data_IF_663500521076
#
_entry.id   IF_663500521076
#
_cell.length_a   1.000
_cell.length_b   1.000
_cell.length_c   1.000
_cell.angle_alpha   90.00
_cell.angle_beta   90.00
_cell.angle_gamma   90.00
#
_symmetry.space_group_name_H-M   'P 1'
#
loop_
_entity.id
_entity.type
_entity.pdbx_description
1 polymer ?
#
# COMPACT_ATOMS: atom_id res chain seq x y z
N UNK A 1 10.71 -8.03 -7.05
CA UNK A 1 9.80 -8.12 -5.68
C UNK A 1 9.42 -6.79 -5.10
N UNK A 2 8.22 -6.84 -4.46
CA UNK A 2 7.60 -5.59 -4.21
C UNK A 2 6.52 -5.63 -3.13
N UNK A 3 7.04 -4.57 -1.59
CA UNK A 3 5.39 -4.68 -0.98
C UNK A 3 4.58 -3.73 -1.32
N UNK A 4 3.36 -3.68 -1.16
CA UNK A 4 2.12 -3.23 -2.13
C UNK A 4 1.49 -2.80 -0.53
N UNK A 5 1.05 -1.33 -0.66
CA UNK A 5 0.48 -0.61 0.05
C UNK A 5 -0.86 -0.25 -0.30
N UNK A 6 -2.17 -0.21 -0.26
CA UNK A 6 -3.26 0.20 -0.89
C UNK A 6 -4.19 1.10 -0.01
N UNK A 7 -4.03 2.31 0.25
CA UNK A 7 -5.13 3.34 0.69
C UNK A 7 -6.72 3.74 0.32
N UNK A 8 -6.78 3.77 1.04
CA UNK A 8 -8.32 4.12 0.69
C UNK A 8 -8.45 5.43 -0.25
N UNK A 9 -9.82 5.49 -1.18
CA UNK A 9 -9.32 6.79 -1.67
C UNK A 9 -10.45 8.08 -1.24
N UNK A 10 -10.69 7.66 0.01
CA UNK A 10 -11.88 8.59 0.99
C UNK A 10 -10.91 9.01 2.26
N UNK A 11 -9.90 8.58 2.37
CA UNK A 11 -8.98 8.82 3.73
C UNK A 11 -8.20 10.25 3.18
N UNK A 12 -8.25 11.12 4.33
CA UNK A 12 -7.50 12.32 4.05
C UNK A 12 -5.72 12.61 3.97
N UNK A 13 -5.46 13.51 3.26
CA UNK A 13 -3.88 13.05 2.29
C UNK A 13 -2.73 12.89 4.18
N UNK A 14 -3.32 13.80 5.37
CA UNK A 14 -2.62 13.75 6.33
C UNK A 14 -2.57 12.55 6.92
N UNK A 15 -3.59 12.15 7.27
CA UNK A 15 -3.78 10.56 7.56
C UNK A 15 -3.53 9.61 6.67
N UNK A 16 -2.87 9.38 5.54
CA UNK A 16 -3.28 8.69 4.24
C UNK A 16 -1.36 8.27 4.07
N UNK A 17 -0.56 9.49 4.83
CA UNK A 17 0.70 9.29 4.89
C UNK A 17 1.10 8.74 6.33
N UNK A 18 0.53 8.80 7.08
CA UNK A 18 0.60 8.54 8.51
C UNK A 18 0.21 6.79 8.60
N UNK A 19 -0.93 6.31 7.61
CA UNK A 19 -1.31 5.26 7.81
C UNK A 19 -0.26 4.42 6.89
N UNK A 20 0.38 4.97 5.68
CA UNK A 20 1.44 4.28 4.92
C UNK A 20 2.50 4.07 5.53
N UNK A 21 3.20 5.07 5.99
CA UNK A 21 4.32 5.08 7.32
C UNK A 21 3.44 3.61 8.48
N UNK A 22 2.85 3.32 8.70
CA UNK A 22 2.80 2.52 9.30
C UNK A 22 1.99 1.29 8.94
N UNK A 23 1.32 1.08 7.86
CA UNK A 23 1.79 0.15 6.97
C UNK A 23 2.70 -0.70 6.49
N UNK A 24 3.82 0.05 6.05
CA UNK A 24 5.19 -0.64 5.84
C UNK A 24 5.71 -1.03 7.33
N UNK A 25 5.74 -1.13 8.29
CA UNK A 25 5.67 -1.19 9.41
C UNK A 25 5.31 -2.08 10.06
N UNK A 26 3.95 -2.56 10.26
CA UNK A 26 3.63 -3.45 10.22
C UNK A 26 3.14 -4.63 9.56
N UNK A 27 3.47 -4.60 8.31
CA UNK A 27 4.00 -5.44 7.11
C UNK A 27 5.21 -6.37 7.41
N UNK A 28 6.26 -5.72 7.95
CA UNK A 28 7.55 -5.85 8.32
C UNK A 28 7.27 -6.28 9.50
N UNK A 29 6.94 -6.11 10.73
CA UNK A 29 6.49 -6.97 11.78
C UNK A 29 5.96 -7.69 11.67
N UNK A 30 4.75 -8.25 11.10
CA UNK A 30 3.99 -9.15 10.91
C UNK A 30 4.69 -10.58 10.08
N UNK A 31 5.98 -10.35 9.07
CA UNK A 31 6.36 -10.93 7.92
C UNK A 31 7.79 -10.96 8.09
N UNK A 32 8.35 -10.03 9.04
CA UNK A 32 9.93 -10.32 8.97
C UNK A 32 10.60 -11.74 8.96
N UNK A 33 10.08 -12.61 9.21
CA UNK A 33 10.92 -14.12 9.67
C UNK A 33 10.37 -15.03 8.31
N UNK A 34 9.83 -14.19 6.79
CA UNK A 34 9.37 -14.93 6.15
C UNK A 34 10.56 -15.17 4.60
N UNK A 35 11.24 -15.81 3.97
CA UNK A 35 12.38 -15.98 2.83
C UNK A 35 11.81 -14.48 2.39
N UNK A 36 10.42 -14.29 1.72
CA UNK A 36 10.45 -12.82 0.95
C UNK A 36 10.54 -11.76 1.69
N UNK A 37 10.33 -11.47 2.73
CA UNK A 37 10.53 -9.96 3.42
C UNK A 37 12.11 -10.05 3.36
N UNK A 38 13.39 -10.81 3.49
CA UNK A 38 14.60 -10.63 4.00
C UNK A 38 14.91 -11.01 2.92
N UNK A 39 14.57 -11.52 1.70
CA UNK A 39 15.03 -10.87 -0.06
C UNK A 39 14.47 -10.01 -0.30
N UNK A 40 13.61 -9.15 0.00
CA UNK A 40 13.12 -7.89 -0.14
C UNK A 40 14.01 -7.19 0.46
N UNK A 41 14.08 -6.86 1.39
CA UNK A 41 15.12 -6.29 2.52
C UNK A 41 16.53 -6.10 2.44
N UNK A 42 16.82 -7.60 1.75
CA UNK A 42 18.41 -7.58 1.11
C UNK A 42 18.38 -6.81 -0.45
N UNK A 43 17.24 -6.07 -1.02
CA UNK A 43 17.45 -6.06 -2.42
C UNK A 43 16.63 -4.29 -2.29
N UNK A 44 16.21 -3.22 -3.38
CA UNK A 44 15.82 -2.51 -3.01
C UNK A 44 14.82 -1.93 -2.13
N UNK A 45 14.39 -2.75 -1.43
CA UNK A 45 13.60 -2.60 -0.50
C UNK A 45 12.02 -1.99 -0.95
N UNK A 46 11.66 -2.36 -2.34
CA UNK A 46 10.62 -1.39 -3.41
C UNK A 46 9.19 -1.39 -2.90
N UNK A 47 8.96 -0.20 -2.39
CA UNK A 47 6.95 -0.56 -2.18
C UNK A 47 6.07 0.43 -3.36
N UNK A 48 5.40 -0.39 -3.19
CA UNK A 48 4.23 0.42 -4.60
C UNK A 48 3.37 0.62 -3.49
N UNK A 49 2.58 2.26 -3.30
CA UNK A 49 1.85 2.81 -2.79
C UNK A 49 0.41 2.78 -3.71
N UNK A 50 -0.51 2.71 -3.74
CA UNK A 50 -1.70 2.79 -4.36
C UNK A 50 -2.97 3.03 -3.67
N UNK A 51 -3.58 4.38 -4.86
CA UNK A 51 -5.34 4.24 -4.17
C UNK A 51 -5.93 3.60 -5.00
N UNK A 52 -7.15 2.88 -3.33
CA UNK A 52 -8.32 2.27 -4.15
C UNK A 52 -9.34 2.37 -3.69
N UNK A 53 -10.08 2.58 -4.43
CA UNK A 53 -11.74 2.40 -3.95
C UNK A 53 -12.46 1.51 -2.92
N UNK A 54 -13.30 1.40 -2.68
CA UNK A 54 -13.86 0.26 -1.47
C UNK A 54 -14.24 -0.66 -2.15
N UNK A 55 -14.26 -1.18 -3.29
CA UNK A 55 -14.58 -2.44 -4.02
C UNK A 55 -13.25 -3.12 -4.19
N UNK A 56 -12.08 -2.30 -4.39
CA UNK A 56 -10.73 -3.09 -4.54
C UNK A 56 -9.99 -3.11 -3.26
N UNK A 57 -10.44 -2.88 -2.51
CA UNK A 57 -9.72 -2.71 -0.57
C UNK A 57 -10.75 -3.36 -0.16
N UNK A 58 -11.64 -4.30 -0.30
CA UNK A 58 -12.31 -5.40 -0.26
C UNK A 58 -11.96 -6.50 -1.34
N UNK A 59 -11.80 -6.54 -2.28
CA UNK A 59 -10.84 -7.57 -2.99
C UNK A 59 -9.32 -7.47 -2.29
N UNK A 60 -8.97 -6.57 -1.87
CA UNK A 60 -7.69 -6.99 -1.40
C UNK A 60 -7.45 -7.56 -0.01
N UNK A 61 -8.37 -7.55 0.91
CA UNK A 61 -8.47 -8.66 1.59
C UNK A 61 -8.52 -10.01 1.48
N UNK A 62 -9.34 -10.15 0.14
CA UNK A 62 -8.88 -12.02 -0.24
C UNK A 62 -7.72 -12.77 -0.64
N UNK A 63 -6.78 -11.44 -0.73
CA UNK A 63 -5.21 -11.88 -0.97
C UNK A 63 -4.76 -12.34 0.34
N UNK A 64 -4.36 -13.54 0.32
CA UNK A 64 -3.01 -13.96 1.72
C UNK A 64 -2.39 -12.67 2.24
N UNK A 65 -1.50 -13.45 3.16
CA UNK A 65 -0.81 -12.38 3.69
C UNK A 65 -0.64 -10.84 3.73
N UNK A 66 -1.90 -10.62 3.96
CA UNK A 66 -2.14 -9.00 4.52
C UNK A 66 -2.31 -8.72 5.71
N UNK A 67 -2.39 -7.61 6.44
CA UNK A 67 -2.46 -6.78 7.62
C UNK A 67 -3.15 -5.47 7.17
N UNK A 68 -4.41 -5.21 7.57
CA UNK A 68 -5.67 -4.14 7.50
C UNK A 68 -5.01 -3.26 8.83
N UNK A 69 -5.22 -2.01 8.54
CA UNK A 69 -4.71 -0.58 8.90
C UNK A 69 -5.93 -0.03 9.13
N UNK A 70 -5.95 0.65 11.00
CA UNK A 70 -7.19 1.40 11.25
C UNK A 70 -6.97 2.60 11.52
N UNK A 71 -7.72 3.31 11.71
CA UNK A 71 -7.44 4.85 11.98
C UNK A 71 -8.13 5.41 13.35
N UNK A 72 -7.89 5.97 14.71
CA UNK A 72 -8.36 5.82 15.85
C UNK A 72 -9.19 7.27 15.96
N UNK A 73 -8.75 8.13 15.12
CA UNK A 73 -8.86 9.55 14.88
C UNK A 73 -10.25 9.45 13.93
N UNK A 74 -10.63 8.52 13.28
CA UNK A 74 -11.51 8.37 12.27
C UNK A 74 -12.02 7.21 13.10
N UNK A 75 -12.46 7.09 13.60
CA UNK A 75 -13.19 5.74 14.20
C UNK A 75 -13.23 4.42 13.99
N UNK A 76 -11.72 4.38 14.33
CA UNK A 76 -10.81 3.10 14.04
C UNK A 76 -11.55 2.17 12.37
N UNK A 77 -11.84 3.60 11.54
CA UNK A 77 -12.32 2.95 10.26
C UNK A 77 -10.86 2.21 9.55
N UNK A 78 -10.81 1.58 8.87
CA UNK A 78 -9.92 0.81 7.96
C UNK A 78 -9.39 1.61 7.28
N UNK A 79 -8.15 2.09 7.06
CA UNK A 79 -7.65 3.34 5.99
C UNK A 79 -6.62 2.66 5.22
N UNK A 80 -5.84 1.87 5.23
CA UNK A 80 -5.02 1.00 4.58
C UNK A 80 -5.02 -0.60 4.68
N UNK A 81 -4.20 -1.21 3.47
CA UNK A 81 -4.19 -2.58 3.45
C UNK A 81 -2.51 -2.76 3.30
N UNK A 82 -1.52 -3.29 4.04
CA UNK A 82 -0.38 -3.54 3.45
C UNK A 82 -0.14 -5.15 3.35
N UNK A 83 0.70 -5.81 2.18
CA UNK A 83 0.36 -6.84 1.35
C UNK A 83 2.12 -7.78 1.70
N UNK A 84 2.39 -8.62 2.14
CA UNK A 84 3.41 -9.08 2.47
C UNK A 84 4.29 -8.87 0.66
N UNK A 85 6.19 -8.74 0.62
CA UNK A 85 6.40 -8.99 -0.75
C UNK A 85 6.35 -10.21 -1.54
N UNK A 86 6.03 -9.73 -2.69
CA UNK A 86 6.27 -10.81 -3.72
C UNK A 86 6.34 -10.67 -4.73
N UNK A 87 6.79 -11.73 -5.37
CA UNK A 87 7.56 -11.01 -7.04
C UNK A 87 6.07 -10.96 -7.81
N UNK A 88 5.41 -12.07 -7.71
CA UNK A 88 4.18 -11.94 -8.90
C UNK A 88 3.19 -11.15 -7.76
N UNK A 89 2.06 -10.56 -8.56
CA UNK A 89 1.03 -9.78 -8.24
C UNK A 89 -0.38 -10.83 -8.78
N UNK A 90 -1.52 -10.76 -8.24
CA UNK A 90 -2.74 -11.22 -8.81
C UNK A 90 -2.73 -10.09 -9.81
N UNK A 91 -3.62 -10.35 -11.04
CA UNK A 91 -4.10 -9.61 -12.10
C UNK A 91 -4.70 -8.21 -11.70
N UNK A 92 -5.11 -8.05 -10.76
CA UNK A 92 -6.07 -6.87 -9.93
C UNK A 92 -4.98 -5.56 -9.82
N UNK A 93 -3.85 -6.39 -9.50
CA UNK A 93 -2.63 -5.20 -9.17
C UNK A 93 -1.92 -4.37 -9.85
N UNK A 94 -2.09 -4.96 -11.32
CA UNK A 94 -1.45 -4.35 -12.67
C UNK A 94 -2.24 -3.26 -12.77
N UNK A 95 -3.55 -3.15 -12.44
CA UNK A 95 -4.56 -2.12 -12.80
C UNK A 95 -4.78 -1.12 -11.61
N UNK A 96 -4.03 -1.56 -10.40
CA UNK A 96 -4.30 0.08 -9.35
C UNK A 96 -3.84 1.11 -9.66
N UNK A 97 -3.97 2.05 -9.26
CA UNK A 97 -3.58 3.43 -9.23
C UNK A 97 -2.35 4.18 -8.36
N UNK A 98 -1.67 4.36 -9.11
CA UNK A 98 -0.44 4.58 -7.94
C UNK A 98 -0.61 5.84 -7.47
N UNK A 99 0.04 5.89 -5.87
CA UNK A 99 -0.78 6.79 -4.65
C UNK A 99 0.14 8.02 -5.13
N UNK A 100 -0.03 8.67 -6.21
CA UNK A 100 0.98 10.27 -6.45
C UNK A 100 0.16 11.30 -6.84
N UNK A 101 0.18 12.19 -6.79
CA UNK A 101 -0.09 13.43 -6.67
C UNK A 101 -0.84 13.34 -8.14
N UNK A 102 -2.00 14.21 -8.51
CA UNK A 102 -2.65 14.21 -9.87
C UNK A 102 -1.43 15.58 -9.99
N UNK A 103 -0.42 15.48 -11.52
CA UNK A 103 0.18 16.45 -12.14
C UNK A 103 -0.50 17.94 -11.73
N UNK A 104 0.05 18.66 -11.14
CA UNK A 104 -0.30 19.82 -10.85
C UNK A 104 -0.95 20.38 -12.36
N UNK A 105 -1.88 21.14 -13.09
CA UNK A 105 -2.18 20.75 -14.67
C UNK A 105 -1.05 22.52 -14.71
N UNK A 106 -0.38 22.61 -15.25
CA UNK A 106 0.70 23.14 -15.32
C UNK A 106 2.29 23.06 -14.92
N UNK A 107 2.63 21.98 -14.48
CA UNK A 107 3.91 21.54 -14.42
C UNK A 107 4.31 21.32 -16.38
N UNK A 108 5.23 22.10 -16.52
CA UNK A 108 5.24 22.22 -18.13
C UNK A 108 6.46 21.08 -18.34
N UNK A 109 6.16 20.15 -19.25
CA UNK A 109 7.48 19.11 -19.85
C UNK A 109 8.46 19.60 -20.84
N UNK A 110 9.26 20.49 -20.35
CA UNK A 110 10.58 21.18 -20.39
C UNK A 110 11.36 20.98 -19.56
N UNK A 111 11.90 19.62 -19.78
CA UNK A 111 13.21 19.07 -19.20
C UNK A 111 13.88 18.18 -19.84
#
# INVERSE_FOLDING_TARGET
>A
MNMSILVRDDVPLGFAMVAVAHASLAGYLQFRDTPEVQAWLAGPFFKAVCIVNAKQFENAKQVADHVVLTESALDKREVAIVLRPREEWPKMFKFLKLYRSVPVAGEDKTA
#
